data_IF_300341949270
#
_entry.id   IF_300341949270
#
_cell.length_a   1.000
_cell.length_b   1.000
_cell.length_c   1.000
_cell.angle_alpha   90.00
_cell.angle_beta   90.00
_cell.angle_gamma   90.00
#
_symmetry.space_group_name_H-M   'P 1'
#
loop_
_entity.id
_entity.type
_entity.pdbx_description
1 polymer ?
#
# COMPACT_ATOMS: atom_id res chain seq x y z
N UNK A 1 14.51 25.89 -24.86
CA UNK A 1 14.00 26.55 -23.69
C UNK A 1 12.77 26.48 -23.20
N UNK A 2 12.99 26.63 -21.90
CA UNK A 2 11.19 26.26 -21.50
C UNK A 2 10.49 27.45 -21.98
N UNK A 3 9.26 27.16 -22.11
CA UNK A 3 8.29 29.17 -22.54
C UNK A 3 8.20 29.30 -21.36
N UNK A 4 8.02 30.49 -20.92
CA UNK A 4 7.85 31.14 -19.56
C UNK A 4 6.43 30.98 -19.61
N UNK A 5 5.28 30.58 -18.60
CA UNK A 5 4.24 30.62 -18.02
C UNK A 5 3.51 31.51 -17.80
N UNK A 6 1.92 31.53 -18.08
CA UNK A 6 1.76 33.43 -18.29
C UNK A 6 0.31 32.68 -17.69
N UNK A 7 -0.45 33.18 -17.03
CA UNK A 7 -1.99 33.52 -16.44
C UNK A 7 -2.53 34.68 -15.83
N UNK A 8 -3.66 35.23 -15.59
CA UNK A 8 -4.73 35.95 -15.52
C UNK A 8 -5.01 35.54 -13.76
N UNK A 9 -4.44 34.12 -13.77
CA UNK A 9 -5.14 34.20 -12.45
C UNK A 9 -3.63 33.75 -11.62
N UNK A 10 -4.21 33.66 -10.16
CA UNK A 10 -2.98 34.35 -9.13
C UNK A 10 -1.66 32.53 -8.77
N UNK A 11 -1.98 31.92 -9.52
CA UNK A 11 -1.21 30.34 -9.18
C UNK A 11 -1.58 29.76 -10.44
N UNK A 12 -0.74 28.59 -10.49
CA UNK A 12 -0.43 27.06 -11.69
C UNK A 12 -0.89 26.20 -10.95
N UNK A 13 -2.11 25.19 -11.32
CA UNK A 13 -2.57 24.17 -10.59
C UNK A 13 -1.29 23.37 -10.53
N UNK A 14 -1.21 22.02 -9.49
CA UNK A 14 0.01 21.50 -9.64
C UNK A 14 1.28 22.32 -9.70
N UNK A 15 1.77 23.29 -9.66
CA UNK A 15 2.85 23.89 -8.90
C UNK A 15 2.35 25.10 -7.90
N UNK A 16 3.79 24.97 -7.16
CA UNK A 16 4.32 25.90 -6.37
C UNK A 16 5.25 27.28 -6.43
N UNK A 17 4.69 28.34 -5.64
CA UNK A 17 5.79 29.87 -6.08
C UNK A 17 6.63 29.29 -5.46
N UNK A 18 8.01 29.34 -5.34
CA UNK A 18 9.38 29.24 -4.67
C UNK A 18 10.00 30.60 -4.47
N UNK A 19 9.55 31.70 -5.34
CA UNK A 19 10.17 32.65 -4.98
C UNK A 19 9.40 33.78 -5.73
N UNK A 20 9.06 35.04 -5.24
CA UNK A 20 8.81 36.11 -5.97
C UNK A 20 9.69 36.87 -6.02
N UNK A 21 9.82 37.42 -7.49
CA UNK A 21 10.78 38.06 -8.45
C UNK A 21 10.07 39.83 -8.50
N UNK A 22 9.21 40.05 -7.90
CA UNK A 22 8.51 41.08 -7.61
C UNK A 22 7.37 41.58 -9.25
N UNK A 23 7.16 42.83 -9.04
CA UNK A 23 6.14 43.30 -10.45
C UNK A 23 7.47 43.26 -11.75
N UNK A 24 6.53 43.49 -12.74
CA UNK A 24 6.46 43.24 -14.07
C UNK A 24 5.78 44.47 -14.93
N UNK A 25 6.20 44.52 -16.42
CA UNK A 25 5.33 46.03 -16.82
C UNK A 25 5.92 45.71 -18.31
N UNK A 26 5.24 45.22 -19.37
CA UNK A 26 5.16 45.71 -20.74
C UNK A 26 4.54 46.56 -21.06
N UNK A 27 4.76 47.30 -22.21
CA UNK A 27 4.35 48.38 -21.97
C UNK A 27 4.27 48.99 -23.98
N UNK A 28 3.94 49.46 -24.52
CA UNK A 28 3.64 50.08 -25.86
C UNK A 28 2.91 51.09 -26.26
N UNK A 29 3.46 52.04 -27.22
CA UNK A 29 2.13 53.24 -27.03
C UNK A 29 2.17 53.57 -28.79
N UNK A 30 0.89 53.52 -29.28
CA UNK A 30 0.66 53.65 -31.02
C UNK A 30 -0.17 55.25 -31.47
N UNK A 31 0.11 55.29 -32.35
CA UNK A 31 0.32 56.48 -32.58
C UNK A 31 -1.36 56.54 -33.14
N UNK A 32 -2.20 58.13 -33.69
CA UNK A 32 -3.93 58.45 -33.85
C UNK A 32 -3.63 57.95 -35.78
N UNK A 33 -2.55 57.25 -36.49
CA UNK A 33 -3.35 56.85 -37.35
C UNK A 33 -3.26 55.67 -37.37
N UNK A 34 -3.16 54.94 -36.26
CA UNK A 34 -4.02 53.64 -35.69
C UNK A 34 -5.06 53.30 -35.41
N UNK A 35 -5.16 54.30 -34.27
CA UNK A 35 -6.76 54.40 -34.05
C UNK A 35 -7.75 55.03 -35.06
N UNK A 36 -7.56 55.45 -36.10
CA UNK A 36 -8.18 55.95 -37.35
C UNK A 36 -9.05 54.53 -37.79
N UNK A 37 -8.01 53.78 -37.76
CA UNK A 37 -8.38 52.39 -38.57
C UNK A 37 -8.98 51.93 -37.72
N UNK A 38 -8.91 51.33 -36.49
CA UNK A 38 -10.06 50.53 -35.23
C UNK A 38 -11.43 51.58 -35.43
N UNK A 39 -10.77 53.10 -34.95
CA UNK A 39 -11.97 53.76 -34.52
C UNK A 39 -13.44 54.07 -35.66
N UNK A 40 -12.75 54.09 -37.06
CA UNK A 40 -13.18 53.96 -38.21
C UNK A 40 -14.57 52.62 -38.15
N UNK A 41 -14.16 51.63 -38.35
CA UNK A 41 -14.76 50.43 -38.47
C UNK A 41 -15.10 49.45 -37.21
N UNK A 42 -15.44 50.37 -35.97
CA UNK A 42 -16.22 49.94 -35.05
C UNK A 42 -17.69 49.89 -35.54
N UNK A 43 -18.31 50.40 -36.93
CA UNK A 43 -19.03 50.27 -37.45
C UNK A 43 -19.21 49.25 -38.42
N UNK A 44 -18.40 48.67 -38.73
CA UNK A 44 -17.79 47.26 -39.65
C UNK A 44 -16.62 46.40 -39.79
N UNK A 45 -17.04 45.11 -39.91
CA UNK A 45 -16.79 43.89 -39.45
C UNK A 45 -15.62 43.34 -40.34
N UNK A 46 -14.49 43.51 -40.12
CA UNK A 46 -13.15 43.47 -40.95
C UNK A 46 -12.15 42.66 -40.49
N UNK A 47 -11.30 41.42 -41.31
CA UNK A 47 -10.87 40.36 -40.52
C UNK A 47 -9.45 41.26 -40.19
N UNK A 48 -8.80 42.35 -40.65
CA UNK A 48 -7.72 43.00 -41.35
C UNK A 48 -7.60 43.62 -39.59
N UNK A 49 -8.45 43.86 -39.37
CA UNK A 49 -8.41 44.55 -37.72
C UNK A 49 -7.88 44.40 -36.55
N UNK A 50 -8.28 43.10 -36.36
CA UNK A 50 -8.45 41.75 -35.56
C UNK A 50 -6.43 41.38 -35.61
N UNK A 51 -5.93 41.40 -36.86
CA UNK A 51 -4.89 41.01 -36.86
C UNK A 51 -3.77 42.24 -36.21
N UNK A 52 -4.55 43.50 -36.21
CA UNK A 52 -3.80 44.78 -36.18
C UNK A 52 -3.69 44.78 -34.62
N UNK A 53 -4.65 44.56 -33.53
CA UNK A 53 -4.82 44.11 -32.42
C UNK A 53 -4.18 43.35 -32.00
N UNK A 54 -3.89 41.93 -32.32
CA UNK A 54 -3.49 40.86 -31.88
C UNK A 54 -1.41 41.36 -32.30
N UNK A 55 -1.42 42.05 -33.04
CA UNK A 55 0.07 42.64 -33.49
C UNK A 55 0.36 43.30 -31.85
N UNK A 56 -0.39 44.09 -31.49
CA UNK A 56 -0.04 44.53 -30.33
C UNK A 56 -0.03 44.01 -29.04
N UNK A 57 -0.75 43.25 -29.15
CA UNK A 57 -1.16 42.46 -27.55
C UNK A 57 0.34 41.22 -27.66
N UNK A 58 0.68 40.86 -28.88
CA UNK A 58 1.90 40.25 -29.03
C UNK A 58 2.86 41.15 -28.45
N UNK A 59 3.27 42.28 -29.34
CA UNK A 59 4.22 43.16 -28.79
C UNK A 59 4.72 43.42 -27.46
N UNK A 60 3.46 43.74 -26.66
CA UNK A 60 3.36 44.34 -25.31
C UNK A 60 3.43 42.63 -24.52
N UNK A 61 3.27 41.84 -25.00
CA UNK A 61 3.49 40.39 -24.01
C UNK A 61 4.32 40.11 -24.00
N UNK A 62 5.42 40.35 -25.39
CA UNK A 62 6.84 39.77 -25.37
C UNK A 62 7.72 41.21 -24.29
N UNK A 63 7.24 41.89 -24.63
CA UNK A 63 7.85 43.38 -23.59
C UNK A 63 7.91 42.55 -22.00
N UNK A 64 6.95 42.13 -21.81
CA UNK A 64 6.04 41.86 -20.42
C UNK A 64 7.07 40.86 -20.15
N UNK A 65 7.27 39.52 -21.01
CA UNK A 65 8.30 37.84 -20.80
C UNK A 65 9.68 38.91 -20.70
N UNK A 66 10.05 39.55 -21.83
CA UNK A 66 11.44 40.22 -21.70
C UNK A 66 11.69 40.27 -20.36
N UNK A 67 10.60 41.36 -19.50
CA UNK A 67 10.79 42.09 -18.46
C UNK A 67 11.20 40.74 -17.38
N UNK A 68 10.30 40.06 -17.34
CA UNK A 68 10.42 38.84 -16.68
C UNK A 68 11.57 38.25 -16.95
N UNK A 69 11.86 37.96 -17.82
CA UNK A 69 12.96 36.85 -17.95
C UNK A 69 14.44 37.87 -17.33
N UNK A 70 14.60 39.47 -17.50
CA UNK A 70 15.52 39.71 -16.84
C UNK A 70 15.57 39.79 -15.53
N UNK A 71 14.46 39.43 -14.68
CA UNK A 71 14.44 38.93 -13.51
C UNK A 71 14.57 37.42 -12.65
N UNK A 72 14.95 36.48 -14.00
CA UNK A 72 15.27 35.00 -14.16
C UNK A 72 13.69 34.63 -13.37
N UNK A 73 12.70 34.99 -14.16
CA UNK A 73 11.82 34.20 -13.56
C UNK A 73 11.16 33.03 -14.51
N UNK A 74 10.65 32.40 -14.69
CA UNK A 74 10.06 30.97 -15.30
C UNK A 74 8.39 31.26 -15.69
N UNK A 75 7.96 32.19 -14.40
CA UNK A 75 6.32 32.44 -15.10
C UNK A 75 5.93 33.83 -14.43
N UNK A 76 4.75 34.46 -14.92
CA UNK A 76 4.07 35.50 -14.32
C UNK A 76 2.67 34.99 -14.12
N UNK A 77 2.15 35.64 -12.91
CA UNK A 77 0.91 35.21 -12.34
C UNK A 77 0.48 36.53 -12.26
N UNK A 78 -0.98 36.63 -12.26
CA UNK A 78 -1.53 38.30 -11.52
C UNK A 78 -1.75 38.81 -13.05
N UNK A 79 -1.66 38.57 -14.40
CA UNK A 79 -1.63 39.46 -15.47
C UNK A 79 -2.82 40.18 -15.66
N UNK A 80 -2.41 41.70 -16.04
CA UNK A 80 -3.89 42.41 -16.13
C UNK A 80 -3.18 43.14 -17.61
N UNK A 81 -4.31 43.44 -18.51
CA UNK A 81 -4.06 44.58 -19.08
C UNK A 81 -5.29 45.08 -19.93
N UNK A 82 -4.06 46.79 -19.92
CA UNK A 82 -4.99 48.07 -19.91
C UNK A 82 -4.75 48.80 -21.23
N UNK A 83 -5.81 49.29 -21.68
CA UNK A 83 -5.65 50.78 -22.48
C UNK A 83 -5.57 51.99 -21.70
N UNK A 84 -4.52 52.50 -22.23
CA UNK A 84 -4.59 54.29 -21.74
C UNK A 84 -4.25 55.11 -22.67
N UNK A 85 -5.44 56.25 -22.78
CA UNK A 85 -5.43 57.45 -23.83
C UNK A 85 -4.15 58.13 -23.46
N UNK A 86 -3.29 58.94 -23.90
CA UNK A 86 -2.10 59.41 -23.72
C UNK A 86 -2.64 60.67 -25.00
N UNK A 87 -2.15 61.93 -24.80
CA UNK A 87 -2.29 63.27 -25.35
C UNK A 87 -1.99 62.79 -26.54
N UNK A 88 -2.61 63.93 -27.30
CA UNK A 88 -2.20 64.11 -28.82
C UNK A 88 -3.53 62.74 -29.62
N UNK A 89 -4.15 62.02 -29.15
CA UNK A 89 -4.90 61.24 -29.41
C UNK A 89 -3.86 59.83 -29.97
N UNK A 90 -3.07 59.17 -29.12
CA UNK A 90 -2.25 58.20 -28.75
C UNK A 90 -3.21 57.51 -27.61
N UNK A 91 -2.41 56.23 -27.48
CA UNK A 91 -2.92 55.10 -26.80
C UNK A 91 -1.45 54.44 -26.24
N UNK A 92 -1.82 53.82 -24.83
CA UNK A 92 -0.71 53.18 -24.84
C UNK A 92 -1.30 51.57 -24.34
N UNK A 93 -0.98 50.31 -24.70
CA UNK A 93 -1.31 49.36 -24.18
C UNK A 93 -0.30 48.76 -22.65
N UNK A 94 -0.79 48.43 -21.82
CA UNK A 94 0.13 48.33 -20.78
C UNK A 94 -0.43 46.57 -20.17
N UNK A 95 0.30 46.11 -20.03
CA UNK A 95 0.31 44.44 -19.22
C UNK A 95 1.37 44.45 -17.98
N UNK A 96 0.36 44.33 -16.90
CA UNK A 96 1.13 43.84 -15.83
C UNK A 96 0.96 42.91 -15.18
N UNK A 97 2.13 42.40 -14.45
CA UNK A 97 2.30 41.32 -13.61
C UNK A 97 3.34 41.10 -12.46
N UNK A 98 2.96 39.70 -11.92
CA UNK A 98 4.55 39.59 -11.03
C UNK A 98 5.37 38.15 -11.73
N UNK A 99 6.31 38.53 -11.71
CA UNK A 99 7.35 37.55 -12.24
C UNK A 99 7.85 36.59 -10.96
N UNK A 100 7.62 35.07 -11.13
CA UNK A 100 7.86 34.05 -9.81
C UNK A 100 8.92 33.51 -10.42
N UNK A 101 9.22 32.12 -9.93
CA UNK A 101 10.00 31.17 -9.77
C UNK A 101 8.78 30.62 -9.19
N UNK A 102 8.82 28.78 -10.49
CA UNK A 102 7.91 28.18 -9.99
C UNK A 102 8.48 26.82 -9.63
N UNK A 103 8.06 25.95 -8.96
CA UNK A 103 8.26 24.54 -9.51
C UNK A 103 7.69 23.61 -9.57
N UNK A 104 7.13 22.68 -10.72
CA UNK A 104 5.99 21.62 -10.04
C UNK A 104 5.77 20.72 -8.98
N UNK A 105 5.27 21.14 -8.53
CA UNK A 105 5.05 20.16 -7.56
C UNK A 105 5.34 18.57 -7.12
N UNK A 106 6.59 18.24 -6.58
CA UNK A 106 6.79 17.21 -6.86
C UNK A 106 6.06 16.36 -5.32
N UNK A 107 4.58 15.60 -5.68
CA UNK A 107 3.99 15.03 -4.67
C UNK A 107 5.51 13.77 -4.15
N UNK A 108 6.13 13.81 -3.38
CA UNK A 108 7.19 13.32 -2.79
C UNK A 108 6.14 12.16 -1.30
N UNK A 109 5.83 11.24 -1.95
CA UNK A 109 4.87 10.42 -1.02
C UNK A 109 5.56 9.36 -0.89
N UNK A 110 6.06 9.17 0.60
CA UNK A 110 6.88 8.45 1.32
C UNK A 110 6.16 6.78 0.83
N UNK A 111 7.48 6.58 0.06
CA UNK A 111 6.84 4.85 -0.52
C UNK A 111 6.85 3.99 0.97
N UNK A 112 5.47 4.38 1.09
CA UNK A 112 4.91 3.11 2.26
C UNK A 112 4.71 2.20 1.47
N UNK A 113 4.83 0.93 1.91
CA UNK A 113 4.82 -0.39 1.21
C UNK A 113 4.68 -0.93 2.68
N UNK A 114 3.27 -2.13 2.55
CA UNK A 114 3.06 -3.23 3.38
C UNK A 114 2.72 -4.66 2.94
N UNK A 115 3.07 -5.39 3.62
CA UNK A 115 2.79 -6.35 3.82
C UNK A 115 2.42 -7.27 4.42
N UNK A 116 0.75 -7.66 4.18
CA UNK A 116 -0.14 -8.12 5.48
C UNK A 116 -0.23 -9.85 4.66
N UNK A 117 0.29 -10.94 5.75
CA UNK A 117 0.16 -11.98 5.51
C UNK A 117 -2.01 -12.37 6.03
N UNK A 118 -1.90 -13.12 4.83
CA UNK A 118 -3.94 -13.55 5.45
C UNK A 118 -4.00 -14.29 6.32
N UNK A 119 -5.10 -13.88 7.35
CA UNK A 119 -4.71 -14.76 8.66
C UNK A 119 -6.61 -15.19 8.44
N UNK A 120 -7.40 -15.42 7.37
CA UNK A 120 -8.25 -16.52 7.26
C UNK A 120 -7.97 -17.64 6.30
N UNK A 121 -8.41 -18.33 6.16
CA UNK A 121 -7.85 -19.82 4.92
C UNK A 121 -9.09 -20.42 4.58
N UNK A 122 -9.72 -21.09 3.00
CA UNK A 122 -10.40 -21.91 2.54
C UNK A 122 -9.95 -23.15 2.63
N UNK A 123 -10.08 -24.31 3.27
CA UNK A 123 -10.14 -25.91 3.22
C UNK A 123 -10.52 -26.50 1.88
N UNK A 124 -10.70 -25.60 1.40
CA UNK A 124 -11.24 -26.34 0.01
C UNK A 124 -10.66 -25.72 -1.19
N UNK A 125 -10.79 -26.76 -2.31
CA UNK A 125 -9.79 -25.93 -3.83
C UNK A 125 -10.49 -24.70 -4.31
N UNK A 126 -10.51 -23.84 -3.39
CA UNK A 126 -10.51 -22.47 -4.32
C UNK A 126 -9.21 -21.47 -4.35
N UNK A 127 -9.07 -20.78 -5.62
CA UNK A 127 -8.11 -19.95 -5.46
C UNK A 127 -7.90 -19.32 -4.07
N UNK A 128 -6.71 -19.89 -3.02
CA UNK A 128 -7.02 -19.44 -1.70
C UNK A 128 -6.32 -17.61 -1.30
N UNK A 129 -6.70 -17.18 -0.96
CA UNK A 129 -5.89 -15.68 -0.65
C UNK A 129 -4.44 -15.99 0.55
N UNK A 130 -3.79 -15.31 0.44
CA UNK A 130 -2.10 -15.40 1.41
C UNK A 130 -1.58 -14.64 1.45
N UNK A 131 -1.85 -13.32 1.04
CA UNK A 131 -1.10 -12.32 1.10
C UNK A 131 -1.39 -10.89 0.57
N UNK A 132 -2.32 -9.76 1.44
CA UNK A 132 -2.16 -8.37 0.79
C UNK A 132 -1.04 -7.66 1.07
N UNK A 133 -1.08 -7.11 -0.31
CA UNK A 133 -0.25 -5.86 -0.31
C UNK A 133 -0.77 -4.74 -0.84
N UNK A 134 -0.38 -3.63 0.61
CA UNK A 134 -0.75 -2.46 -0.33
C UNK A 134 0.05 -0.97 -0.27
N UNK A 135 0.04 -0.71 -1.20
CA UNK A 135 1.15 0.26 -1.68
C UNK A 135 0.72 1.68 -1.93
N UNK A 136 1.39 2.43 -0.92
CA UNK A 136 1.13 4.06 -0.69
C UNK A 136 2.15 4.87 -1.69
N UNK A 137 3.11 4.58 -2.36
CA UNK A 137 4.23 4.92 -3.66
C UNK A 137 3.59 6.01 -4.51
N UNK A 138 2.56 6.14 -4.49
CA UNK A 138 1.41 6.36 -6.26
C UNK A 138 0.24 7.54 -5.38
N UNK A 139 -0.34 8.74 -5.95
CA UNK A 139 -0.98 9.27 -6.32
C UNK A 139 -2.50 8.76 -5.29
N UNK A 140 -2.73 7.93 -5.30
CA UNK A 140 -3.62 6.91 -4.56
C UNK A 140 -2.93 5.34 -4.17
N UNK A 141 -3.84 5.73 -2.49
CA UNK A 141 -3.33 3.96 -2.28
C UNK A 141 -3.70 3.01 -2.83
N UNK A 142 -3.23 1.97 -3.22
CA UNK A 142 -3.64 1.00 -4.26
C UNK A 142 -3.59 -0.26 -3.12
N UNK A 143 -4.37 -1.20 -3.68
CA UNK A 143 -4.28 -3.17 -2.87
C UNK A 143 -4.21 -3.92 -3.88
N UNK A 144 -3.53 -4.73 -3.47
CA UNK A 144 -3.48 -6.13 -4.23
C UNK A 144 -3.36 -7.15 -3.61
N UNK A 145 -3.96 -8.10 -4.27
CA UNK A 145 -3.89 -10.04 -3.42
C UNK A 145 -3.56 -10.99 -4.16
N UNK A 146 -3.03 -11.32 -3.12
CA UNK A 146 -2.11 -12.89 -4.05
C UNK A 146 -2.52 -14.03 -3.45
N UNK A 147 -3.05 -15.12 -3.92
CA UNK A 147 -3.67 -16.07 -4.21
C UNK A 147 -2.59 -17.05 -4.69
N UNK A 148 -3.06 -18.87 -3.90
CA UNK A 148 -2.54 -19.43 -4.44
C UNK A 148 -3.73 -20.32 -5.34
N UNK A 149 -3.09 -20.87 -6.25
CA UNK A 149 -4.01 -21.70 -7.05
C UNK A 149 -3.77 -22.81 -7.29
N UNK A 150 -4.20 -23.82 -6.29
CA UNK A 150 -4.23 -25.94 -5.93
C UNK A 150 -4.19 -26.48 -7.36
N UNK A 151 -5.03 -25.64 -7.92
CA UNK A 151 -5.72 -26.03 -9.50
C UNK A 151 -4.74 -26.31 -10.65
N UNK A 152 -4.27 -24.99 -10.46
CA UNK A 152 -3.65 -24.20 -11.89
C UNK A 152 -4.71 -23.83 -12.77
N UNK A 153 -5.90 -23.86 -11.99
CA UNK A 153 -6.96 -23.38 -13.22
C UNK A 153 -6.74 -21.68 -13.60
N UNK A 154 -7.38 -21.43 -15.05
CA UNK A 154 -7.16 -20.22 -15.44
C UNK A 154 -8.07 -19.42 -15.00
N UNK A 155 -7.65 -18.42 -13.79
CA UNK A 155 -8.35 -17.55 -13.00
C UNK A 155 -7.92 -16.52 -13.58
N UNK A 156 -9.36 -15.67 -14.15
CA UNK A 156 -9.02 -14.37 -14.92
C UNK A 156 -9.79 -13.55 -13.45
N UNK A 157 -10.47 -13.49 -12.29
CA UNK A 157 -10.56 -12.76 -11.40
C UNK A 157 -11.44 -13.45 -10.60
N UNK A 158 -10.78 -12.47 -9.36
CA UNK A 158 -11.66 -13.33 -8.00
C UNK A 158 -12.62 -11.91 -7.45
N UNK A 159 -13.64 -11.90 -7.13
CA UNK A 159 -14.54 -10.67 -6.49
C UNK A 159 -14.60 -11.52 -4.72
N UNK A 160 -14.20 -10.26 -4.12
CA UNK A 160 -14.05 -10.77 -2.62
C UNK A 160 -13.76 -9.25 -1.85
N UNK A 161 -14.05 -9.45 -0.27
CA UNK A 161 -14.29 -8.91 0.36
C UNK A 161 -12.84 -8.73 1.63
N UNK A 162 -12.28 -7.33 1.42
CA UNK A 162 -10.88 -7.59 2.20
C UNK A 162 -11.10 -6.43 3.27
N UNK A 163 -10.70 -7.61 4.27
CA UNK A 163 -11.32 -6.70 5.64
C UNK A 163 -9.45 -6.46 6.33
N UNK A 164 -9.09 -5.79 6.45
CA UNK A 164 -7.70 -5.21 7.14
C UNK A 164 -8.53 -4.42 8.80
N UNK A 165 -7.27 -4.88 9.80
CA UNK A 165 -6.96 -4.43 11.20
C UNK A 165 -6.30 -3.70 10.98
N UNK A 166 -6.37 -2.12 12.02
CA UNK A 166 -4.99 -1.64 12.47
C UNK A 166 -4.92 -2.01 13.85
N UNK A 167 -3.90 -1.33 14.92
CA UNK A 167 -3.19 -1.54 15.65
C UNK A 167 -4.19 -1.09 16.32
N UNK A 168 -5.35 -0.65 16.82
CA UNK A 168 -6.02 -0.16 17.50
C UNK A 168 -7.49 -0.90 17.42
N UNK A 169 -7.28 -2.40 16.92
CA UNK A 169 -8.22 -3.46 16.36
C UNK A 169 -9.55 -2.95 15.68
N UNK A 170 -9.29 -1.90 14.90
CA UNK A 170 -10.65 -1.58 14.71
C UNK A 170 -10.07 -2.10 13.19
N UNK A 171 -12.02 -2.21 12.07
CA UNK A 171 -11.75 -2.99 11.05
C UNK A 171 -12.08 -2.54 10.02
N UNK A 172 -11.15 -2.53 8.66
CA UNK A 172 -11.35 -1.39 7.57
C UNK A 172 -12.03 -2.48 7.08
N UNK A 173 -13.28 -2.23 6.31
CA UNK A 173 -13.90 -3.29 5.08
C UNK A 173 -14.21 -2.94 3.99
N UNK A 174 -13.74 -3.20 2.89
CA UNK A 174 -13.70 -3.47 1.61
C UNK A 174 -14.67 -4.32 0.37
N UNK A 175 -15.79 -4.14 0.63
CA UNK A 175 -16.64 -5.15 -0.16
C UNK A 175 -16.85 -5.32 -1.87
N UNK A 176 -16.35 -6.67 -2.02
CA UNK A 176 -16.63 -6.67 -3.45
C UNK A 176 -15.74 -6.48 -4.53
N UNK A 177 -14.18 -5.82 -3.92
CA UNK A 177 -13.33 -5.84 -4.85
C UNK A 177 -12.99 -7.17 -5.88
N UNK A 178 -13.07 -6.56 -7.17
CA UNK A 178 -13.13 -6.73 -8.24
C UNK A 178 -11.04 -7.07 -8.55
N UNK A 179 -10.75 -8.45 -8.02
CA UNK A 179 -9.30 -8.94 -8.78
C UNK A 179 -9.21 -9.39 -9.85
N UNK A 180 -8.64 -8.79 -10.81
CA UNK A 180 -7.82 -9.19 -11.62
C UNK A 180 -6.62 -9.44 -12.18
N UNK A 181 -6.79 -10.71 -13.09
CA UNK A 181 -5.32 -11.48 -12.92
C UNK A 181 -4.51 -11.32 -14.43
N UNK A 182 -3.41 -10.96 -14.80
CA UNK A 182 -2.75 -10.92 -16.04
C UNK A 182 -2.47 -12.26 -16.62
N UNK A 183 -2.38 -13.06 -14.92
CA UNK A 183 -1.74 -14.79 -15.52
C UNK A 183 -2.08 -15.46 -14.66
N UNK A 184 -3.32 -16.32 -14.68
CA UNK A 184 -4.20 -17.13 -13.56
C UNK A 184 -3.86 -18.31 -13.49
N UNK A 185 -3.27 -19.47 -14.57
CA UNK A 185 -2.62 -20.39 -14.49
C UNK A 185 -1.70 -20.51 -13.69
N UNK A 186 -1.40 -20.42 -13.29
CA UNK A 186 0.49 -20.32 -12.02
C UNK A 186 -0.36 -20.81 -10.84
N UNK A 187 1.04 -21.34 -9.82
CA UNK A 187 0.69 -21.64 -9.01
C UNK A 187 0.33 -20.34 -7.64
N UNK A 188 1.21 -19.29 -7.79
CA UNK A 188 0.70 -17.94 -7.07
C UNK A 188 0.23 -17.18 -8.20
N UNK A 189 -0.93 -16.18 -8.48
CA UNK A 189 -1.54 -15.62 -8.77
C UNK A 189 -1.52 -14.44 -8.06
N UNK A 190 -1.29 -13.41 -8.72
CA UNK A 190 -1.03 -11.95 -8.41
C UNK A 190 -2.30 -10.80 -9.01
N UNK A 191 -2.96 -10.02 -7.93
CA UNK A 191 -4.00 -9.38 -8.48
C UNK A 191 -3.62 -8.01 -9.34
N UNK A 192 -4.01 -7.46 -9.99
CA UNK A 192 -3.27 -5.92 -10.53
C UNK A 192 -3.95 -5.05 -9.15
N UNK A 193 -3.32 -3.78 -9.18
CA UNK A 193 -3.59 -3.21 -7.95
C UNK A 193 -5.08 -2.16 -8.11
N UNK A 194 -5.36 -2.28 -6.94
CA UNK A 194 -6.79 -1.68 -7.35
C UNK A 194 -7.17 -0.52 -5.91
N UNK A 195 -7.26 1.07 -6.52
CA UNK A 195 -7.57 1.69 -5.58
C UNK A 195 -8.60 1.31 -4.19
N UNK A 196 -7.96 1.73 -3.21
CA UNK A 196 -8.69 0.95 -1.89
C UNK A 196 -9.34 2.14 -0.77
N UNK A 197 -8.86 3.64 -1.42
CA UNK A 197 -9.20 4.44 -0.67
C UNK A 197 -9.15 4.86 0.83
N UNK A 198 -7.56 4.07 1.26
CA UNK A 198 -6.93 4.16 2.13
C UNK A 198 -6.15 5.43 1.78
N UNK A 199 -6.05 6.29 3.34
CA UNK A 199 -4.73 7.28 3.58
C UNK A 199 -3.32 6.42 4.02
N UNK A 200 -1.79 7.21 3.50
CA UNK A 200 -0.50 6.41 3.55
C UNK A 200 -0.49 6.35 5.17
N UNK A 201 -1.35 7.39 6.14
CA UNK A 201 -1.31 6.39 7.84
C UNK A 201 -1.79 5.85 8.20
N UNK A 202 -3.11 5.48 7.17
CA UNK A 202 -3.55 3.79 7.70
C UNK A 202 -2.82 2.91 7.23
N UNK A 203 -1.97 2.98 6.05
CA UNK A 203 -0.91 1.81 6.05
C UNK A 203 0.24 1.32 7.08
N UNK A 204 0.61 2.16 7.58
CA UNK A 204 1.61 2.39 8.95
C UNK A 204 1.14 1.48 9.82
N UNK A 205 -0.62 1.96 9.73
CA UNK A 205 -1.15 1.20 11.24
C UNK A 205 -1.91 -0.08 10.63
N UNK A 206 -1.58 -0.33 9.54
CA UNK A 206 -2.40 -1.83 9.16
C UNK A 206 -1.22 -2.99 10.10
N UNK A 207 -2.15 -3.95 10.80
CA UNK A 207 -1.69 -5.09 11.37
C UNK A 207 -1.95 -6.89 10.75
N UNK A 208 -3.14 -6.79 10.08
CA UNK A 208 -3.66 -8.07 10.21
C UNK A 208 -4.79 -7.73 9.06
N UNK A 209 -4.77 -9.09 8.07
CA UNK A 209 -5.22 -8.77 6.59
C UNK A 209 -6.72 -9.90 6.67
N UNK A 210 -7.62 -9.84 6.71
CA UNK A 210 -8.60 -11.17 5.73
C UNK A 210 -8.86 -10.75 4.70
N UNK A 211 -9.24 -12.12 4.12
CA UNK A 211 -10.50 -11.92 2.68
C UNK A 211 -11.43 -13.02 2.73
N UNK A 212 -12.40 -12.69 2.22
CA UNK A 212 -13.65 -13.36 2.06
C UNK A 212 -13.77 -13.65 0.53
N UNK A 213 -14.11 -14.59 -0.47
CA UNK A 213 -14.23 -15.07 -1.53
C UNK A 213 -15.66 -14.99 -1.69
N UNK A 214 -16.00 -14.09 -2.62
CA UNK A 214 -17.79 -14.05 -2.86
C UNK A 214 -17.72 -15.01 -4.22
N UNK A 215 -16.87 -14.85 -5.04
CA UNK A 215 -16.90 -15.43 -6.26
C UNK A 215 -15.40 -15.40 -7.10
N UNK A 216 -15.74 -16.60 -8.02
CA UNK A 216 -14.24 -16.20 -9.37
C UNK A 216 -14.67 -16.35 -10.17
N UNK A 217 -14.05 -16.40 -11.21
CA UNK A 217 -13.97 -16.28 -12.87
C UNK A 217 -13.15 -17.07 -13.19
N UNK A 218 -13.35 -18.62 -14.49
CA UNK A 218 -12.67 -18.77 -15.30
C UNK A 218 -12.89 -19.12 -16.68
N UNK A 219 -12.48 -19.54 -17.74
CA UNK A 219 -12.74 -19.66 -19.46
C UNK A 219 -14.10 -20.48 -19.29
N UNK A 220 -14.35 -21.49 -17.88
CA UNK A 220 -15.50 -22.40 -17.73
C UNK A 220 -16.65 -21.64 -17.55
N UNK A 221 -16.85 -20.53 -16.84
CA UNK A 221 -18.16 -19.72 -16.10
C UNK A 221 -17.54 -19.22 -14.74
N UNK A 222 -18.66 -18.67 -14.27
CA UNK A 222 -18.18 -18.14 -12.91
C UNK A 222 -18.91 -18.76 -11.58
N UNK A 223 -18.00 -18.90 -10.44
CA UNK A 223 -17.70 -19.85 -9.21
C UNK A 223 -18.47 -19.55 -8.50
N UNK A 224 -19.08 -19.55 -7.46
CA UNK A 224 -20.07 -19.22 -6.52
C UNK A 224 -18.69 -19.39 -4.81
N UNK A 225 -18.25 -18.99 -4.02
CA UNK A 225 -17.45 -19.44 -3.24
C UNK A 225 -18.64 -19.06 -1.80
N UNK A 226 -19.13 -20.51 -1.79
CA UNK A 226 -20.14 -20.72 -0.32
C UNK A 226 -19.71 -20.94 0.96
N UNK A 227 -17.93 -21.27 0.85
CA UNK A 227 -17.49 -21.85 2.06
C UNK A 227 -17.29 -20.56 3.27
N UNK A 228 -17.32 -20.61 4.20
CA UNK A 228 -17.10 -19.77 5.51
C UNK A 228 -15.25 -20.25 5.50
N UNK A 229 -14.31 -19.20 5.72
CA UNK A 229 -13.57 -19.59 5.73
C UNK A 229 -12.78 -19.77 7.50
N UNK A 230 -11.56 -20.11 7.54
CA UNK A 230 -11.17 -20.92 9.00
C UNK A 230 -10.32 -19.38 9.37
N UNK A 231 -10.30 -19.08 10.69
CA UNK A 231 -9.36 -18.13 10.81
C UNK A 231 -8.16 -18.91 11.81
N UNK A 232 -7.04 -17.99 11.41
CA UNK A 232 -5.72 -18.52 11.65
C UNK A 232 -5.81 -18.40 13.26
N UNK A 233 -4.91 -19.30 14.14
CA UNK A 233 -4.90 -19.03 15.24
C UNK A 233 -4.10 -18.76 15.79
N UNK A 234 -2.72 -18.90 15.35
CA UNK A 234 -1.80 -18.28 15.46
C UNK A 234 -1.40 -16.79 15.41
N UNK A 235 -0.25 -16.52 16.46
CA UNK A 235 -0.23 -14.63 16.26
C UNK A 235 0.72 -14.51 14.91
N UNK A 236 0.54 -13.28 14.77
CA UNK A 236 1.07 -12.91 13.36
C UNK A 236 2.43 -13.43 12.31
N UNK A 237 3.35 -12.54 14.06
CA UNK A 237 4.91 -13.00 14.18
C UNK A 237 5.19 -14.64 13.59
N UNK A 238 4.12 -15.46 14.27
CA UNK A 238 4.09 -16.91 14.05
C UNK A 238 3.79 -16.97 13.04
N UNK A 239 2.79 -16.87 12.12
CA UNK A 239 2.64 -17.14 10.58
C UNK A 239 3.11 -16.77 10.24
N UNK A 240 4.18 -15.70 10.38
CA UNK A 240 5.46 -15.02 8.77
C UNK A 240 6.56 -16.06 9.48
N UNK A 241 6.95 -16.73 10.61
CA UNK A 241 7.99 -17.45 10.37
C UNK A 241 7.61 -19.15 10.31
N UNK A 242 5.71 -19.52 9.85
CA UNK A 242 5.75 -20.50 9.28
C UNK A 242 5.82 -20.72 7.88
N UNK A 243 5.38 -19.42 7.43
CA UNK A 243 5.57 -18.86 5.80
C UNK A 243 6.43 -19.13 5.53
N UNK A 244 7.51 -18.34 5.98
CA UNK A 244 9.07 -18.64 5.51
C UNK A 244 9.57 -19.99 5.47
N UNK A 245 9.29 -20.98 6.88
CA UNK A 245 10.11 -22.23 6.78
C UNK A 245 9.34 -23.24 5.76
N UNK A 246 7.87 -23.32 5.04
CA UNK A 246 7.10 -24.37 5.14
C UNK A 246 6.33 -23.61 3.62
N UNK A 247 6.43 -22.17 3.61
CA UNK A 247 6.09 -22.03 1.91
C UNK A 247 4.49 -20.78 2.14
N UNK A 248 4.61 -19.92 1.05
CA UNK A 248 3.38 -18.54 1.26
C UNK A 248 1.69 -19.30 2.01
N UNK A 249 1.69 -20.29 1.26
CA UNK A 249 0.48 -21.14 1.95
C UNK A 249 0.23 -21.47 3.22
N UNK A 250 0.93 -22.23 4.18
CA UNK A 250 1.09 -22.28 5.33
C UNK A 250 -0.03 -21.43 5.98
N UNK A 251 -0.42 -22.28 7.31
CA UNK A 251 -1.70 -21.85 7.56
C UNK A 251 -2.04 -22.13 9.30
N UNK A 252 -1.20 -23.65 9.20
CA UNK A 252 -1.29 -24.46 10.34
C UNK A 252 0.09 -24.93 10.80
N UNK A 253 0.44 -25.15 11.94
CA UNK A 253 1.34 -26.70 12.37
C UNK A 253 0.82 -28.25 11.91
N UNK A 254 1.56 -28.88 11.72
CA UNK A 254 1.21 -30.23 11.54
C UNK A 254 0.93 -30.74 12.96
N UNK A 255 0.07 -31.71 13.04
CA UNK A 255 -0.62 -32.58 13.89
C UNK A 255 -1.33 -33.24 13.37
N UNK A 256 -1.25 -34.25 14.58
CA UNK A 256 -1.89 -35.87 14.03
C UNK A 256 -2.27 -36.38 15.30
N UNK A 257 -3.45 -37.14 15.40
CA UNK A 257 -3.94 -38.10 16.90
C UNK A 257 -3.96 -39.49 16.28
N UNK A 258 -3.36 -39.87 14.77
CA UNK A 258 -3.31 -41.38 14.64
C UNK A 258 -4.36 -41.57 13.78
N UNK A 259 -5.52 -40.96 13.59
CA UNK A 259 -6.56 -41.57 12.97
C UNK A 259 -6.64 -40.22 11.71
N UNK A 260 -6.44 -38.81 11.55
CA UNK A 260 -5.97 -37.82 10.79
C UNK A 260 -4.98 -36.94 11.06
N UNK A 261 -4.25 -36.14 10.10
CA UNK A 261 -3.47 -35.42 10.06
C UNK A 261 -3.29 -34.07 9.73
N UNK A 262 -3.26 -32.64 10.33
CA UNK A 262 -3.49 -31.44 9.80
C UNK A 262 -2.01 -31.14 9.28
N UNK A 263 -2.08 -30.94 7.88
CA UNK A 263 -1.47 -30.00 6.89
C UNK A 263 -0.77 -29.23 7.15
N UNK A 264 0.35 -28.37 7.01
CA UNK A 264 0.48 -27.04 6.96
C UNK A 264 -0.30 -26.18 6.19
N UNK A 265 -1.06 -26.86 5.29
CA UNK A 265 -2.31 -25.26 4.59
C UNK A 265 -2.98 -25.78 5.19
N UNK A 266 -3.60 -26.37 6.38
CA UNK A 266 -4.88 -26.57 7.24
C UNK A 266 -5.75 -27.58 6.92
N UNK A 267 -5.27 -27.98 5.62
CA UNK A 267 -6.36 -29.06 5.15
C UNK A 267 -6.12 -30.45 6.37
N UNK A 268 -7.34 -30.83 6.72
CA UNK A 268 -7.07 -32.41 7.29
C UNK A 268 -6.98 -33.49 6.92
N UNK A 269 -5.84 -34.55 6.15
CA UNK A 269 -6.27 -35.50 5.83
C UNK A 269 -6.68 -37.16 6.52
N UNK A 270 -7.43 -37.91 5.82
CA UNK A 270 -7.16 -39.47 6.65
C UNK A 270 -5.74 -39.91 6.84
N UNK A 271 -5.74 -41.02 8.25
CA UNK A 271 -4.45 -41.48 8.15
C UNK A 271 -4.43 -42.50 6.89
N UNK A 272 -3.15 -42.62 6.49
CA UNK A 272 -2.90 -43.67 5.45
C UNK A 272 -2.51 -42.42 4.48
N UNK A 273 -2.95 -41.40 4.24
CA UNK A 273 -2.55 -40.18 2.95
C UNK A 273 -0.86 -39.74 3.57
N UNK A 274 -0.14 -40.48 2.85
CA UNK A 274 1.35 -40.04 2.58
C UNK A 274 1.91 -38.47 2.27
N UNK A 275 0.81 -38.30 1.61
CA UNK A 275 0.59 -36.72 1.01
C UNK A 275 -0.36 -35.98 0.98
N UNK A 276 -0.58 -34.56 1.65
CA UNK A 276 -1.50 -33.84 1.60
C UNK A 276 -2.12 -33.50 -0.01
N UNK A 277 -3.60 -33.98 0.51
CA UNK A 277 -4.16 -34.14 -1.19
C UNK A 277 -4.99 -33.06 -1.39
N UNK A 278 -4.50 -31.64 -0.40
CA UNK A 278 -4.58 -30.39 -1.39
C UNK A 278 -3.46 -29.84 -1.97
N UNK A 279 -2.78 -29.54 -1.32
CA UNK A 279 -1.38 -28.84 -1.38
C UNK A 279 -0.02 -30.06 -1.93
N UNK A 280 -0.01 -31.28 -1.99
CA UNK A 280 0.71 -32.13 -2.40
C UNK A 280 1.86 -32.49 -1.44
N UNK A 281 2.18 -31.76 -0.17
CA UNK A 281 3.32 -32.36 0.96
C UNK A 281 2.96 -33.37 1.31
N UNK A 282 4.33 -33.69 1.83
CA UNK A 282 4.53 -35.42 2.18
C UNK A 282 4.33 -35.05 3.54
N UNK A 283 3.75 -36.38 4.48
CA UNK A 283 3.28 -36.00 6.09
C UNK A 283 4.78 -36.19 6.44
N UNK A 284 5.61 -37.22 6.15
CA UNK A 284 6.96 -37.07 6.68
C UNK A 284 7.92 -36.13 6.67
N UNK A 285 7.71 -35.06 5.88
CA UNK A 285 8.88 -33.67 5.59
C UNK A 285 8.01 -32.72 7.05
N UNK A 286 7.07 -33.22 6.84
CA UNK A 286 5.97 -32.17 8.17
C UNK A 286 6.42 -32.43 9.59
N UNK A 287 6.69 -34.08 9.91
CA UNK A 287 6.91 -34.55 10.87
C UNK A 287 8.06 -33.72 11.79
N UNK A 288 8.17 -33.57 12.52
CA UNK A 288 9.29 -32.51 13.48
C UNK A 288 10.01 -33.87 13.83
N UNK A 289 11.37 -33.93 13.90
CA UNK A 289 12.08 -34.88 14.32
C UNK A 289 12.55 -34.75 16.05
N UNK A 290 11.75 -33.90 16.74
CA UNK A 290 11.53 -33.54 17.52
C UNK A 290 10.84 -34.99 18.43
N UNK A 291 11.83 -35.86 19.48
CA UNK A 291 10.92 -36.59 20.34
C UNK A 291 10.26 -36.81 21.28
N UNK A 292 10.24 -35.03 21.70
CA UNK A 292 9.47 -34.44 22.52
C UNK A 292 8.43 -33.68 21.84
N UNK A 293 7.09 -33.45 22.38
CA UNK A 293 6.19 -32.52 21.81
C UNK A 293 6.49 -31.34 22.61
N UNK A 294 6.83 -30.29 22.68
CA UNK A 294 6.53 -29.40 23.33
C UNK A 294 5.17 -28.72 22.99
N UNK A 295 4.45 -28.74 22.13
CA UNK A 295 3.64 -28.40 22.14
C UNK A 295 2.24 -27.96 23.33
N UNK A 296 2.41 -29.13 23.84
CA UNK A 296 1.68 -29.57 24.98
C UNK A 296 1.92 -29.00 25.94
N UNK A 297 3.41 -28.94 26.20
CA UNK A 297 4.19 -28.31 27.13
C UNK A 297 4.17 -26.65 27.13
N UNK A 298 3.67 -25.86 25.80
CA UNK A 298 3.55 -24.74 25.77
C UNK A 298 1.98 -24.61 26.05
N UNK A 299 1.14 -25.28 25.58
CA UNK A 299 -0.37 -25.01 26.04
C UNK A 299 -1.04 -25.09 27.43
N UNK A 300 0.05 -26.10 28.28
CA UNK A 300 -0.07 -25.89 29.99
C UNK A 300 0.81 -24.70 30.27
N UNK A 301 1.81 -23.97 29.70
CA UNK A 301 2.22 -22.86 29.85
C UNK A 301 1.69 -21.47 29.61
N UNK A 302 0.78 -21.66 28.52
CA UNK A 302 -0.54 -20.87 28.59
C UNK A 302 -1.46 -20.67 29.36
N UNK A 303 -1.67 -21.52 30.32
CA UNK A 303 -2.81 -21.53 31.37
C UNK A 303 -2.21 -20.86 32.74
N UNK A 304 -0.60 -20.79 32.56
CA UNK A 304 -0.51 -20.23 33.75
C UNK A 304 -0.14 -18.43 33.98
N UNK A 305 -0.07 -18.33 34.74
CA UNK A 305 -0.16 -16.31 34.95
C UNK A 305 1.47 -16.04 35.10
N UNK A 306 2.17 -16.74 36.01
CA UNK A 306 3.07 -15.91 36.05
C UNK A 306 4.92 -16.59 35.65
N UNK A 307 5.36 -16.28 35.97
CA UNK A 307 6.72 -16.72 34.84
C UNK A 307 7.39 -17.94 35.46
N UNK A 308 7.27 -18.13 36.66
CA UNK A 308 7.53 -19.02 37.79
C UNK A 308 6.84 -20.34 37.54
N UNK A 309 5.72 -20.16 37.35
CA UNK A 309 4.62 -21.17 37.07
C UNK A 309 4.75 -21.77 35.68
N UNK A 310 4.80 -21.09 35.02
CA UNK A 310 5.44 -21.66 33.19
C UNK A 310 6.90 -22.34 33.68
N UNK A 311 8.02 -21.61 34.41
CA UNK A 311 9.26 -22.27 34.79
C UNK A 311 8.73 -23.94 35.16
N UNK A 312 7.84 -24.28 35.88
CA UNK A 312 7.69 -25.34 37.22
C UNK A 312 7.05 -26.51 35.39
N UNK A 313 5.93 -25.78 34.84
CA UNK A 313 5.85 -26.67 33.74
C UNK A 313 6.98 -27.37 33.33
N UNK A 314 8.05 -26.23 32.97
CA UNK A 314 9.01 -26.88 31.68
C UNK A 314 9.66 -27.91 32.92
N UNK A 315 10.25 -27.53 34.16
CA UNK A 315 10.83 -28.58 34.97
C UNK A 315 9.80 -30.15 35.02
N UNK A 316 8.76 -29.93 34.95
CA UNK A 316 7.58 -31.03 34.65
C UNK A 316 8.72 -31.89 33.25
N UNK A 317 8.51 -31.03 31.96
CA UNK A 317 9.19 -31.82 30.77
C UNK A 317 10.49 -31.36 30.36
N UNK A 318 11.24 -31.52 31.17
CA UNK A 318 12.74 -31.31 31.37
C UNK A 318 13.52 -32.56 30.89
N UNK A 319 13.43 -33.82 31.70
CA UNK A 319 13.72 -35.18 31.22
C UNK A 319 13.59 -35.69 29.89
N UNK A 320 12.52 -35.10 29.15
CA UNK A 320 11.83 -35.42 27.88
C UNK A 320 12.70 -34.63 26.44
N UNK A 321 12.75 -33.15 26.53
CA UNK A 321 13.68 -32.25 26.03
C UNK A 321 15.37 -32.60 25.87
N UNK A 322 15.54 -32.58 24.47
CA UNK A 322 17.10 -32.84 24.39
C UNK A 322 18.13 -32.17 25.33
N UNK A 323 18.88 -32.32 25.45
CA UNK A 323 20.20 -31.65 26.14
C UNK A 323 20.61 -30.47 25.52
N UNK A 324 20.69 -30.64 24.25
CA UNK A 324 20.87 -29.37 23.65
C UNK A 324 19.92 -28.00 23.74
N UNK A 325 19.17 -28.08 24.21
CA UNK A 325 18.09 -27.09 24.40
C UNK A 325 17.70 -26.79 25.89
N UNK A 326 17.89 -27.52 26.69
CA UNK A 326 17.68 -27.07 28.11
C UNK A 326 18.60 -25.71 29.10
N UNK A 327 19.98 -25.64 28.27
CA UNK A 327 20.61 -24.57 29.10
C UNK A 327 19.75 -23.39 28.63
N UNK A 328 19.95 -23.35 27.36
CA UNK A 328 18.49 -22.26 26.19
C UNK A 328 17.48 -21.46 27.39
N UNK A 329 16.94 -23.02 27.22
CA UNK A 329 15.30 -22.49 28.02
C UNK A 329 15.57 -22.20 29.64
N UNK A 330 16.62 -22.99 30.39
CA UNK A 330 16.37 -22.45 31.77
C UNK A 330 17.05 -20.85 31.65
N UNK A 331 18.07 -20.32 30.69
CA UNK A 331 18.42 -18.85 30.75
C UNK A 331 17.07 -18.06 30.44
N UNK A 332 16.31 -18.53 29.61
CA UNK A 332 15.00 -18.09 29.23
C UNK A 332 14.44 -17.87 30.49
N UNK A 333 14.19 -18.68 31.29
CA UNK A 333 13.26 -18.55 32.27
C UNK A 333 14.19 -17.82 33.68
N UNK A 334 14.94 -17.90 33.58
CA UNK A 334 15.68 -17.17 34.55
C UNK A 334 15.70 -15.28 34.23
N UNK A 335 16.14 -15.27 33.01
CA UNK A 335 15.58 -13.39 32.66
C UNK A 335 14.57 -13.29 32.44
N UNK A 336 13.23 -14.37 32.69
CA UNK A 336 11.85 -14.14 32.21
C UNK A 336 11.44 -13.20 33.91
N UNK A 337 11.83 -14.40 34.93
CA UNK A 337 11.82 -14.13 36.25
C UNK A 337 12.40 -12.75 36.60
N UNK A 338 13.57 -12.46 35.89
CA UNK A 338 14.14 -11.47 36.95
C UNK A 338 13.50 -10.32 35.66
N UNK A 339 13.10 -10.50 34.54
CA UNK A 339 12.35 -9.61 34.32
C UNK A 339 10.85 -8.74 34.71
N UNK A 340 10.68 -9.79 35.60
CA UNK A 340 8.83 -9.73 35.52
C UNK A 340 8.72 -8.78 37.03
N UNK A 341 10.37 -9.14 37.82
CA UNK A 341 9.76 -8.28 38.65
C UNK A 341 10.07 -7.06 38.70
N UNK A 342 10.97 -6.66 38.13
CA UNK A 342 10.93 -5.23 37.51
C UNK A 342 10.52 -4.60 36.21
N UNK A 343 9.61 -5.56 35.05
CA UNK A 343 8.53 -4.42 34.43
C UNK A 343 7.21 -4.64 34.16
N UNK A 344 6.83 -5.87 35.06
CA UNK A 344 5.72 -6.26 34.89
C UNK A 344 5.67 -7.84 34.50
N UNK A 345 4.82 -8.23 34.11
CA UNK A 345 4.14 -9.64 33.17
C UNK A 345 4.85 -10.21 32.26
N UNK A 346 5.92 -11.05 32.28
CA UNK A 346 6.65 -11.05 30.95
C UNK A 346 6.55 -13.15 30.52
N UNK A 347 4.90 -13.74 31.09
CA UNK A 347 4.00 -14.73 30.35
C UNK A 347 4.92 -14.73 28.43
N UNK A 348 3.56 -13.78 27.92
CA UNK A 348 3.64 -13.87 26.84
C UNK A 348 5.18 -13.97 25.79
N UNK A 349 5.78 -13.21 26.63
CA UNK A 349 7.24 -12.99 25.66
C UNK A 349 8.36 -13.97 26.32
N UNK A 350 8.23 -14.50 27.15
CA UNK A 350 8.82 -15.82 27.74
C UNK A 350 8.04 -17.04 26.96
N UNK A 351 7.39 -17.26 26.60
CA UNK A 351 6.70 -18.29 26.04
C UNK A 351 6.89 -18.25 24.75
N UNK A 352 7.15 -16.81 23.68
CA UNK A 352 7.45 -16.77 22.86
C UNK A 352 8.85 -17.11 22.72
N UNK A 353 9.89 -16.82 23.07
CA UNK A 353 11.16 -17.08 23.09
C UNK A 353 11.24 -18.62 23.36
N UNK A 354 11.11 -19.37 24.27
CA UNK A 354 11.05 -20.92 24.57
C UNK A 354 10.63 -21.91 22.74
N UNK A 355 9.30 -21.15 22.79
CA UNK A 355 9.14 -21.99 21.06
C UNK A 355 9.67 -21.42 20.10
N UNK A 356 10.52 -20.01 20.30
CA UNK A 356 11.72 -20.24 19.19
C UNK A 356 13.16 -21.34 19.28
N UNK A 357 13.34 -21.38 20.07
CA UNK A 357 14.55 -22.45 20.87
C UNK A 357 14.18 -23.55 19.97
N UNK A 358 12.46 -24.06 19.59
CA UNK A 358 12.00 -25.36 19.40
C UNK A 358 11.96 -25.00 17.73
N UNK A 359 11.71 -23.76 17.25
CA UNK A 359 11.08 -23.74 15.82
C UNK A 359 12.29 -23.47 15.24
N UNK A 360 13.56 -22.88 15.25
CA UNK A 360 14.73 -22.34 15.19
C UNK A 360 15.66 -23.83 14.70
N UNK A 361 15.46 -24.67 15.54
CA UNK A 361 16.65 -25.53 15.36
C UNK A 361 15.84 -27.07 15.51
#
# INVERSE_FOLDING_TARGET
MADLLLTTGESFDGYEVTEYLGFVVGQAVYQSKFIKGIAADVMGDSDQDLDDLNDCDEEVKNSLIKSAKEKDANAIIGIQMRYAELASGSFAVIMTGTAVKIKKKELIIPNVYKELFVTNYYVRLVPRPVKVIVDGSRDEVNLSVWFYNYNLDDINAVRADVELTNIYDEKLVMKGVDLVFDKGNVSLIKSDFVDCGLSVNDIKLLKDAKVIINKYVTPRGIFACNDTPVNVSMTTRRLEALKAKRGIDAVEKYRTDGMIWTCNCGHVNEAGNEECIVCGRKQDDMKVTTKFDYEKMIEEMREKEYVNEIKDVLMGYIKEIDNKYRIQLLEIMESGQMYEKTRGNMKESVIEKVEKVFEDN
#
